data_IF_550995850542
#
_entry.id   IF_550995850542
#
_cell.length_a   1.000
_cell.length_b   1.000
_cell.length_c   1.000
_cell.angle_alpha   90.00
_cell.angle_beta   90.00
_cell.angle_gamma   90.00
#
_symmetry.space_group_name_H-M   'P 1'
#
loop_
_entity.id
_entity.type
_entity.pdbx_description
1 polymer ?
#
# COMPACT_ATOMS: atom_id res chain seq x y z
N UNK A 1 43.38 4.31 12.52
CA UNK A 1 42.75 3.74 11.44
C UNK A 1 41.16 3.85 12.20
N UNK A 2 40.62 4.66 11.22
CA UNK A 2 38.93 4.99 11.71
C UNK A 2 38.66 3.89 10.96
N UNK A 3 37.77 2.66 11.99
CA UNK A 3 36.71 2.25 11.20
C UNK A 3 35.98 2.65 10.61
N UNK A 4 35.26 1.94 9.15
CA UNK A 4 34.80 2.25 8.14
C UNK A 4 32.96 2.40 9.07
N UNK A 5 32.71 3.21 8.97
CA UNK A 5 31.18 3.60 9.76
C UNK A 5 30.35 2.90 8.99
N UNK A 6 29.57 2.08 9.97
CA UNK A 6 28.74 0.90 9.41
C UNK A 6 27.78 1.95 8.94
N UNK A 7 27.34 1.53 7.50
CA UNK A 7 26.19 2.40 6.55
C UNK A 7 24.87 2.27 7.44
N UNK A 8 24.42 2.70 8.41
CA UNK A 8 22.77 2.44 8.51
C UNK A 8 21.80 3.21 7.73
N UNK A 9 21.58 2.42 6.62
CA UNK A 9 20.16 1.95 5.85
C UNK A 9 19.41 3.14 7.05
N UNK A 10 18.76 4.29 6.92
CA UNK A 10 17.23 4.42 7.78
C UNK A 10 16.20 3.27 7.09
N UNK A 11 15.58 3.31 8.02
CA UNK A 11 14.08 2.36 8.17
C UNK A 11 13.24 3.19 7.29
N UNK A 12 13.12 4.28 6.84
CA UNK A 12 12.33 4.37 5.78
C UNK A 12 12.70 4.06 4.67
N UNK A 13 13.50 3.88 4.48
CA UNK A 13 14.84 3.23 2.83
C UNK A 13 14.61 1.73 3.32
N UNK A 14 14.57 1.27 4.15
CA UNK A 14 14.06 -0.19 3.93
C UNK A 14 13.35 -0.69 3.31
N UNK A 15 12.16 0.03 3.87
CA UNK A 15 10.52 -0.18 3.28
C UNK A 15 10.60 0.19 1.92
N UNK A 16 11.08 1.34 1.36
CA UNK A 16 11.24 2.00 0.06
C UNK A 16 12.01 1.15 -0.89
N UNK A 17 12.85 0.55 -0.59
CA UNK A 17 13.78 -0.65 -1.51
C UNK A 17 13.09 -1.83 -2.25
N UNK A 18 12.31 -2.32 -1.13
CA UNK A 18 11.32 -3.57 -0.98
C UNK A 18 9.94 -3.33 -1.29
N UNK A 19 9.23 -2.35 -1.12
CA UNK A 19 7.75 -2.03 -1.69
C UNK A 19 8.15 -1.84 -3.02
N UNK A 20 9.00 -0.26 -3.48
CA UNK A 20 8.87 0.08 -4.96
C UNK A 20 8.90 -1.02 -6.02
N UNK A 21 9.04 -1.78 -6.31
CA UNK A 21 9.19 -2.71 -7.45
C UNK A 21 8.08 -3.98 -7.24
N UNK A 22 7.67 -4.11 -5.87
CA UNK A 22 6.33 -4.71 -5.71
C UNK A 22 4.93 -3.68 -6.15
N UNK A 23 5.46 -2.21 -5.98
CA UNK A 23 4.00 -1.58 -6.27
C UNK A 23 4.43 -1.50 -7.84
N UNK A 24 5.22 -1.15 -8.79
CA UNK A 24 5.72 -1.09 -10.14
C UNK A 24 4.73 -2.09 -10.85
N UNK A 25 5.23 -3.82 -10.45
CA UNK A 25 4.41 -4.53 -10.76
C UNK A 25 3.13 -4.58 -10.62
N UNK A 26 2.47 -4.51 -9.14
CA UNK A 26 1.16 -4.38 -9.49
C UNK A 26 0.50 -3.37 -10.17
N UNK A 27 0.73 -2.30 -10.11
CA UNK A 27 0.48 -1.17 -11.44
C UNK A 27 0.70 -1.76 -12.88
N UNK A 28 1.24 -2.57 -13.43
CA UNK A 28 1.69 -3.23 -14.59
C UNK A 28 0.60 -4.03 -14.42
N UNK A 29 0.21 -5.05 -13.65
CA UNK A 29 -0.68 -6.04 -13.58
C UNK A 29 -2.66 -5.61 -13.49
N UNK A 30 -2.18 -4.19 -13.63
CA UNK A 30 -3.20 -3.60 -13.12
C UNK A 30 -3.58 -1.88 -12.98
N UNK A 31 -3.44 -1.64 -14.42
CA UNK A 31 -3.19 -0.09 -14.79
C UNK A 31 -4.24 1.23 -14.30
N UNK A 32 -5.22 0.61 -14.12
CA UNK A 32 -6.77 1.37 -13.67
C UNK A 32 -6.05 1.70 -12.44
N UNK A 33 -5.16 1.63 -11.57
CA UNK A 33 -4.52 2.40 -10.49
C UNK A 33 -3.58 3.31 -10.61
N UNK A 34 -3.47 3.86 -12.19
CA UNK A 34 -3.06 5.20 -12.65
C UNK A 34 -4.29 6.13 -12.81
N UNK A 35 -5.65 5.50 -12.56
CA UNK A 35 -6.51 6.34 -13.02
C UNK A 35 -6.69 7.86 -12.02
N UNK A 36 -6.41 7.40 -10.56
CA UNK A 36 -6.40 8.77 -10.04
C UNK A 36 -5.35 9.08 -8.55
N UNK A 37 -4.22 7.68 -9.12
CA UNK A 37 -2.91 8.23 -8.41
C UNK A 37 -1.65 7.86 -8.92
N UNK A 38 -0.58 8.57 -8.58
CA UNK A 38 0.41 8.42 -9.62
C UNK A 38 1.06 7.36 -8.52
N UNK A 39 2.28 6.34 -9.32
CA UNK A 39 3.47 5.72 -8.84
C UNK A 39 3.61 5.96 -7.30
N UNK A 40 3.94 7.45 -7.73
CA UNK A 40 4.59 8.26 -6.53
C UNK A 40 3.83 8.26 -5.04
N UNK A 41 2.70 8.17 -5.66
CA UNK A 41 1.60 8.54 -4.42
C UNK A 41 1.11 7.65 -3.55
N UNK A 42 0.80 5.86 -4.79
CA UNK A 42 0.98 4.87 -3.62
C UNK A 42 1.88 4.21 -3.42
N UNK A 43 3.05 4.55 -3.89
CA UNK A 43 4.67 4.19 -2.79
C UNK A 43 4.20 5.07 -1.55
N UNK A 44 4.02 6.14 -1.54
CA UNK A 44 3.95 6.92 -0.26
C UNK A 44 3.24 6.49 0.61
N UNK A 45 1.29 6.21 -0.01
CA UNK A 45 0.42 5.80 1.49
C UNK A 45 1.41 4.31 1.48
N UNK A 46 1.45 3.72 0.78
CA UNK A 46 1.88 2.42 1.31
C UNK A 46 3.25 2.63 2.34
N UNK A 47 4.15 2.90 2.61
CA UNK A 47 5.20 3.61 2.80
C UNK A 47 4.82 3.83 4.65
N UNK A 48 3.60 4.82 4.37
CA UNK A 48 3.25 5.62 5.13
C UNK A 48 2.45 3.63 6.50
N UNK A 49 1.59 3.48 5.46
CA UNK A 49 0.51 2.15 5.80
C UNK A 49 1.52 0.75 7.09
N UNK A 50 2.78 0.74 5.93
CA UNK A 50 3.64 -0.08 6.36
C UNK A 50 4.56 -0.02 7.57
N UNK A 51 5.12 1.22 7.47
CA UNK A 51 5.64 1.45 9.10
C UNK A 51 4.82 2.22 10.15
N UNK A 52 3.19 2.22 9.53
CA UNK A 52 2.46 2.56 11.02
C UNK A 52 2.02 1.29 11.48
N UNK A 53 1.86 0.33 10.61
CA UNK A 53 1.17 -0.88 11.05
C UNK A 53 1.90 -2.24 11.41
N UNK A 54 3.42 -2.08 10.17
CA UNK A 54 3.61 -3.16 10.13
C UNK A 54 5.32 -3.09 10.54
N UNK A 55 5.58 -3.59 11.96
CA UNK A 55 7.32 -3.28 12.98
C UNK A 55 8.26 -3.39 11.53
N UNK A 56 9.26 -2.91 11.44
CA UNK A 56 10.82 -3.73 10.74
C UNK A 56 11.16 -5.25 10.83
N UNK A 57 10.75 -6.15 11.59
CA UNK A 57 11.10 -6.79 12.09
C UNK A 57 10.21 -7.90 11.37
N UNK A 58 9.30 -7.33 11.37
CA UNK A 58 7.70 -8.26 10.85
C UNK A 58 7.44 -7.56 9.51
N UNK A 59 7.71 -6.85 8.82
CA UNK A 59 8.06 -6.34 7.37
C UNK A 59 8.92 -7.17 6.73
N UNK A 60 10.24 -7.43 7.18
CA UNK A 60 11.20 -8.37 6.64
C UNK A 60 11.07 -9.87 6.71
N UNK A 61 10.53 -9.89 7.60
CA UNK A 61 10.20 -11.65 7.95
C UNK A 61 8.74 -12.09 6.89
N UNK A 62 8.13 -10.69 6.28
CA UNK A 62 6.97 -11.22 5.18
C UNK A 62 7.62 -12.07 4.34
N UNK A 63 7.19 -12.64 3.08
CA UNK A 63 7.69 -13.11 1.91
C UNK A 63 7.03 -11.87 0.99
N UNK A 64 7.97 -11.89 0.00
CA UNK A 64 7.18 -11.10 -1.42
C UNK A 64 6.20 -11.36 -1.70
N UNK A 65 5.17 -12.62 -1.70
CA UNK A 65 3.82 -12.80 -2.11
C UNK A 65 2.74 -12.18 -0.75
N UNK A 66 3.26 -12.47 0.15
CA UNK A 66 2.33 -11.84 1.17
C UNK A 66 2.60 -10.44 1.41
N UNK A 67 3.63 -9.83 0.85
CA UNK A 67 3.63 -8.35 0.80
C UNK A 67 2.83 -7.78 -0.09
N UNK A 68 3.10 -8.44 -1.64
CA UNK A 68 1.92 -8.39 -2.98
C UNK A 68 0.75 -8.06 -2.59
N UNK A 69 0.43 -9.69 -1.94
CA UNK A 69 -0.76 -9.49 -1.72
C UNK A 69 -1.61 -8.70 -0.31
N UNK A 70 -0.67 -8.07 0.66
CA UNK A 70 -0.98 -6.80 0.82
C UNK A 70 -1.31 -5.30 0.48
N UNK A 71 -0.16 -5.19 -0.40
CA UNK A 71 -0.66 -4.29 -1.31
C UNK A 71 -1.58 -4.06 -1.84
N UNK A 72 -1.89 -5.15 -2.82
CA UNK A 72 -3.21 -5.09 -3.73
C UNK A 72 -3.95 -4.66 -2.85
N UNK A 73 -4.68 -5.77 -1.51
CA UNK A 73 -5.53 -5.22 -1.03
C UNK A 73 -5.63 -3.65 -0.17
N UNK A 74 -4.42 -2.84 -0.03
CA UNK A 74 -4.75 -1.84 0.14
C UNK A 74 -4.79 -0.90 -0.57
N UNK A 75 -4.37 -0.86 -1.60
CA UNK A 75 -4.65 -0.61 -3.00
C UNK A 75 -5.93 -0.62 -3.25
N UNK A 76 -6.81 -1.63 -3.24
CA UNK A 76 -7.96 -1.77 -3.65
C UNK A 76 -8.79 -1.07 -2.77
N UNK A 77 -8.83 -0.97 -1.11
CA UNK A 77 -9.20 -0.34 -0.53
C UNK A 77 -9.16 0.96 -0.36
N UNK A 78 -8.41 1.53 -0.83
CA UNK A 78 -8.07 2.98 -0.75
C UNK A 78 -8.49 3.48 -2.34
N UNK A 79 -8.56 2.71 -3.09
CA UNK A 79 -9.90 3.16 -4.68
C UNK A 79 -11.25 3.11 -4.30
N UNK A 80 -11.63 2.09 -3.46
CA UNK A 80 -12.89 1.76 -2.90
C UNK A 80 -13.35 3.32 -2.31
N UNK A 81 -12.49 3.22 -0.91
CA UNK A 81 -12.71 4.53 -0.37
C UNK A 81 -12.55 5.90 -0.75
N UNK A 82 -12.11 6.10 -2.27
CA UNK A 82 -12.57 7.31 -3.29
C UNK A 82 -13.44 7.08 -3.28
N UNK A 83 -13.79 6.47 -4.35
CA UNK A 83 -15.02 6.07 -4.69
C UNK A 83 -16.26 6.40 -4.06
N UNK A 84 -16.45 6.00 -2.91
CA UNK A 84 -17.41 5.87 -1.70
C UNK A 84 -17.48 7.92 -0.93
N UNK A 85 -16.67 8.67 -1.59
CA UNK A 85 -16.78 9.97 -1.42
C UNK A 85 -17.38 10.75 -2.45
N UNK A 86 -17.48 10.15 -3.74
CA UNK A 86 -18.16 10.31 -4.39
C UNK A 86 -19.93 10.20 -4.26
N UNK A 87 -20.28 9.03 -3.45
CA UNK A 87 -21.75 8.77 -3.12
C UNK A 87 -22.35 9.71 -2.80
N UNK A 88 -23.50 10.04 -3.21
CA UNK A 88 -24.76 10.54 -1.85
C UNK A 88 -25.31 9.73 -0.87
N UNK A 89 -25.57 10.20 -0.04
CA UNK A 89 -25.70 9.47 1.30
C UNK A 89 -26.97 8.00 0.81
N UNK A 90 -27.87 8.23 0.33
CA UNK A 90 -28.45 7.66 -0.55
C UNK A 90 -28.10 6.19 -1.26
N UNK A 91 -26.66 6.30 -1.79
CA UNK A 91 -26.17 4.87 -2.40
C UNK A 91 -25.10 4.74 -1.77
N UNK A 92 -24.44 5.56 -0.52
CA UNK A 92 -24.06 4.96 0.67
C UNK A 92 -24.59 4.02 1.39
N UNK A 93 -25.88 3.96 1.91
CA UNK A 93 -26.37 3.53 2.63
C UNK A 93 -26.91 2.16 1.68
N UNK A 94 -27.37 2.39 0.67
CA UNK A 94 -27.31 1.06 -0.60
C UNK A 94 -26.44 0.10 -0.69
N UNK A 95 -25.21 0.64 -0.45
CA UNK A 95 -23.48 -0.12 -0.42
C UNK A 95 -23.73 -0.73 1.12
N UNK A 96 -24.01 -0.12 1.54
CA UNK A 96 -23.55 -0.78 3.44
C UNK A 96 -24.81 -1.89 3.39
N UNK A 97 -25.91 -1.87 2.79
CA UNK A 97 -26.93 -2.73 2.67
C UNK A 97 -26.66 -3.93 2.33
N UNK A 98 -25.92 -4.05 0.75
CA UNK A 98 -25.39 -4.87 0.43
C UNK A 98 -24.45 -4.98 0.77
N UNK A 99 -23.31 -4.81 1.77
CA UNK A 99 -22.15 -5.30 2.45
C UNK A 99 -22.93 -6.57 3.44
N UNK A 100 -24.06 -6.07 4.10
CA UNK A 100 -24.22 -7.51 5.33
C UNK A 100 -25.25 -8.40 5.01
N UNK A 101 -25.20 -8.48 3.88
CA UNK A 101 -26.21 -9.58 2.76
C UNK A 101 -25.09 -10.81 2.56
N UNK A 102 -23.72 -10.57 3.00
CA UNK A 102 -22.37 -11.68 3.02
C UNK A 102 -22.21 -12.81 3.97
#
# INVERSE_FOLDING_TARGET
MKAPSEVMIPQPEVYRFRLAPLVEQEIANHPLYLDQHTQTEWLEYLLAEMMEHLPLKQFMARSDEQLKTRIGRLMALKLVFGLLKDFTPTQINTFEECLVRR
#
